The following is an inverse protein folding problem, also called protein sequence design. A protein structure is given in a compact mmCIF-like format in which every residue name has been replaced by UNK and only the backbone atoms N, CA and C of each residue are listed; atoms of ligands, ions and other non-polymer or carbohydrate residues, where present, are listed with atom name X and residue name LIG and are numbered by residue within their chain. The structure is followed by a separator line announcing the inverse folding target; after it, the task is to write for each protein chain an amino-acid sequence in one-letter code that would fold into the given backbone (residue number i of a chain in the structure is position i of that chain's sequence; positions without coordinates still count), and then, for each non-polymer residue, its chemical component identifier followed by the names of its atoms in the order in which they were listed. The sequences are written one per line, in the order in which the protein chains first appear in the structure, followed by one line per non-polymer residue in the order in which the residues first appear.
data_IF_910175244906
#
_entry.id   IF_910175244906
#
_cell.length_a   1.000
_cell.length_b   1.000
_cell.length_c   1.000
_cell.angle_alpha   90.00
_cell.angle_beta   90.00
_cell.angle_gamma   90.00
#
_symmetry.space_group_name_H-M   'P 1'
#
loop_
_entity.id
_entity.type
_entity.pdbx_description
1 polymer ?
#
# COMPACT_ATOMS: atom_id res chain seq x y z
N UNK A 1 -4.11 12.19 8.24
CA UNK A 1 -2.73 12.02 8.16
C UNK A 1 -2.67 10.24 8.62
N UNK A 2 -2.17 9.57 7.44
CA UNK A 2 -1.96 8.30 7.82
C UNK A 2 -1.13 8.43 9.44
N UNK A 3 -0.07 8.73 9.25
CA UNK A 3 0.88 8.03 10.42
C UNK A 3 1.34 9.48 11.44
N UNK A 4 0.37 10.62 11.68
CA UNK A 4 0.16 11.36 12.71
C UNK A 4 1.63 12.70 12.51
N UNK A 5 2.00 12.90 11.50
CA UNK A 5 3.45 12.99 11.57
C UNK A 5 4.43 12.55 11.76
N UNK A 6 4.30 11.20 12.10
CA UNK A 6 5.27 10.68 12.50
C UNK A 6 5.88 9.83 11.10
N UNK A 7 7.76 9.67 11.14
CA UNK A 7 8.41 8.95 10.04
C UNK A 7 7.78 7.77 9.90
N UNK A 8 7.98 7.73 7.86
CA UNK A 8 7.22 6.16 7.88
C UNK A 8 8.35 6.25 6.41
N UNK A 9 8.41 4.74 5.94
CA UNK A 9 8.98 3.86 5.22
C UNK A 9 8.18 3.94 3.43
N UNK A 10 8.78 4.69 2.72
CA UNK A 10 7.70 4.40 1.64
C UNK A 10 8.62 3.12 0.80
N UNK A 11 7.70 2.20 0.98
CA UNK A 11 8.60 0.93 0.18
C UNK A 11 8.12 1.39 -1.44
N UNK A 12 7.47 1.60 -1.63
CA UNK A 12 7.46 1.86 -3.51
C UNK A 12 7.44 3.56 -3.90
N UNK A 13 8.28 4.39 -3.64
CA UNK A 13 8.05 5.74 -3.87
C UNK A 13 8.91 5.91 -5.40
N UNK A 14 7.82 7.11 -5.97
CA UNK A 14 7.86 7.24 -7.35
C UNK A 14 8.19 8.67 -7.68
N UNK A 15 9.09 8.76 -8.33
CA UNK A 15 9.83 10.13 -8.52
C UNK A 15 9.28 10.78 -9.75
N UNK A 16 8.95 12.13 -9.72
CA UNK A 16 8.19 12.82 -10.66
C UNK A 16 8.28 12.54 -12.15
N UNK A 17 9.38 11.56 -12.96
CA UNK A 17 9.05 11.34 -13.43
C UNK A 17 8.15 9.75 -13.90
N UNK A 18 7.74 9.52 -12.98
CA UNK A 18 6.59 8.30 -12.60
C UNK A 18 7.73 6.63 -12.44
N UNK A 19 8.84 7.14 -12.45
CA UNK A 19 9.68 5.79 -12.36
C UNK A 19 10.11 5.87 -11.02
N UNK A 20 9.98 4.10 -10.48
CA UNK A 20 10.53 3.68 -8.86
C UNK A 20 12.27 4.40 -8.78
N UNK A 21 11.87 4.72 -7.61
CA UNK A 21 13.78 4.81 -6.68
C UNK A 21 14.18 4.11 -6.16
N UNK A 22 13.16 2.67 -5.93
CA UNK A 22 14.02 1.51 -5.37
C UNK A 22 13.14 0.22 -5.45
N UNK A 23 14.05 -0.60 -5.38
CA UNK A 23 13.01 -1.77 -5.41
C UNK A 23 12.57 -2.38 -3.80
N UNK A 24 11.17 -1.92 -3.90
CA UNK A 24 10.30 -2.31 -3.06
C UNK A 24 9.76 -3.20 -2.02
N UNK A 25 10.80 -4.28 -2.80
CA UNK A 25 10.77 -5.88 -1.89
C UNK A 25 11.67 -5.81 -1.24
N UNK A 26 12.81 -4.67 -1.31
CA UNK A 26 13.90 -5.20 -0.47
C UNK A 26 13.60 -5.49 1.02
N UNK A 27 14.34 -4.86 1.78
CA UNK A 27 13.99 -5.35 3.47
C UNK A 27 13.29 -3.65 3.95
N UNK A 28 12.51 -4.48 4.78
CA UNK A 28 11.47 -3.07 5.28
C UNK A 28 11.34 -2.62 6.62
N UNK A 29 12.18 -2.00 7.13
CA UNK A 29 12.11 -1.75 8.80
C UNK A 29 10.89 -1.63 9.59
N UNK A 30 11.58 -2.45 10.86
CA UNK A 30 10.61 -2.39 11.96
C UNK A 30 10.30 -1.75 13.02
N UNK A 31 11.29 -0.83 12.89
CA UNK A 31 10.92 0.32 14.25
C UNK A 31 10.31 1.75 13.43
N UNK A 32 9.71 1.84 12.12
CA UNK A 32 8.62 2.49 11.99
C UNK A 32 7.52 2.13 10.93
N UNK A 33 6.82 2.87 10.53
CA UNK A 33 5.23 2.13 9.52
C UNK A 33 5.96 2.19 8.37
N UNK A 34 5.67 1.27 7.98
CA UNK A 34 5.68 1.15 6.17
C UNK A 34 4.43 1.45 5.18
N UNK A 35 4.83 2.37 4.39
CA UNK A 35 3.76 2.49 3.99
C UNK A 35 4.13 1.97 2.30
N UNK A 36 3.01 1.29 1.44
CA UNK A 36 2.94 0.86 0.02
C UNK A 36 1.76 0.99 -1.01
N UNK A 37 2.23 1.89 -1.81
CA UNK A 37 1.29 1.60 -2.85
C UNK A 37 2.01 1.24 -3.76
N UNK A 38 1.59 -0.19 -4.03
CA UNK A 38 2.43 -1.19 -4.74
C UNK A 38 1.85 -0.92 -6.56
N UNK A 39 2.63 -1.78 -8.06
CA UNK A 39 2.08 -1.17 -8.55
C UNK A 39 0.51 -2.19 -8.59
N UNK A 40 -0.56 -1.34 -9.64
CA UNK A 40 -1.54 -2.17 -9.95
C UNK A 40 -1.83 -3.39 -10.83
N UNK A 41 -0.53 -3.54 -11.70
CA UNK A 41 -1.00 -4.26 -12.51
C UNK A 41 -0.21 -5.64 -11.80
N UNK A 42 0.24 -5.96 -10.42
CA UNK A 42 0.87 -6.84 -10.27
C UNK A 42 1.44 -6.86 -8.50
N UNK A 43 0.23 -6.63 -7.41
CA UNK A 43 0.22 -6.26 -6.21
C UNK A 43 0.45 -7.47 -5.28
N UNK A 44 0.38 -8.55 -5.95
CA UNK A 44 0.42 -9.79 -5.16
C UNK A 44 1.79 -10.01 -4.61
N UNK A 45 2.62 -9.47 -4.61
CA UNK A 45 4.43 -9.78 -4.11
C UNK A 45 4.39 -8.99 -2.96
N UNK A 46 4.07 -7.15 -3.44
CA UNK A 46 3.41 -6.15 -1.96
C UNK A 46 2.95 -6.86 -0.72
N UNK A 47 1.54 -7.28 -1.50
CA UNK A 47 0.57 -7.79 0.00
C UNK A 47 1.03 -8.74 0.56
N UNK A 48 1.56 -9.66 -0.03
CA UNK A 48 1.89 -10.88 0.27
C UNK A 48 2.73 -10.69 1.13
N UNK A 49 4.27 -9.90 1.46
CA UNK A 49 5.05 -9.65 2.10
C UNK A 49 4.76 -8.43 2.83
N UNK A 50 3.58 -7.57 3.10
CA UNK A 50 3.24 -6.62 3.95
C UNK A 50 2.35 -8.05 4.84
N UNK A 51 1.85 -8.87 4.67
CA UNK A 51 0.96 -9.70 5.22
C UNK A 51 1.89 -10.52 6.48
N UNK A 52 2.59 -10.78 6.09
CA UNK A 52 4.10 -11.55 6.66
C UNK A 52 4.96 -10.71 7.32
N UNK A 53 5.03 -9.32 7.04
CA UNK A 53 5.71 -8.57 8.16
C UNK A 53 5.74 -8.11 9.06
N UNK A 54 6.80 -8.15 10.34
CA UNK A 54 6.35 -7.52 11.85
C UNK A 54 5.84 -6.81 12.55
N UNK A 55 6.32 -5.54 11.16
CA UNK A 55 6.25 -4.33 11.67
C UNK A 55 4.98 -4.06 11.19
N UNK A 56 4.18 -2.49 11.78
CA UNK A 56 3.09 -1.70 11.05
C UNK A 56 3.44 -1.40 9.97
N UNK A 57 2.25 -1.71 9.14
CA UNK A 57 2.14 -1.77 7.88
C UNK A 57 0.81 -1.13 7.36
N UNK A 58 1.22 -0.16 6.06
CA UNK A 58 -0.40 0.54 5.94
C UNK A 58 -0.13 0.62 3.84
N UNK A 59 -1.48 -0.47 3.84
CA UNK A 59 -1.31 -0.39 1.86
C UNK A 59 -2.17 0.67 1.46
N UNK A 60 -2.03 1.29 0.05
CA UNK A 60 -3.25 1.73 -0.49
C UNK A 60 -3.11 0.93 -2.02
N UNK A 61 -4.42 0.33 -2.04
CA UNK A 61 -4.57 -0.58 -3.21
C UNK A 61 -5.74 -0.58 -3.69
N UNK A 62 -5.92 -1.45 -4.93
CA UNK A 62 -7.23 -1.37 -5.64
C UNK A 62 -8.44 -1.82 -4.94
N UNK A 63 -9.36 -1.33 -4.36
CA UNK A 63 -10.82 -2.22 -3.90
C UNK A 63 -11.41 -3.26 -4.92
N UNK A 64 -10.95 -4.01 -4.08
CA UNK A 64 -10.85 -5.52 -5.57
C UNK A 64 -11.12 -6.59 -4.88
N UNK A 65 -12.09 -7.15 -4.02
CA UNK A 65 -11.91 -8.65 -2.86
C UNK A 65 -12.45 -9.28 -3.89
N UNK A 66 -12.48 -9.28 -5.07
CA UNK A 66 -13.00 -11.06 -5.40
C UNK A 66 -11.51 -11.53 -6.18
N UNK A 67 -10.39 -11.01 -5.79
CA UNK A 67 -9.31 -11.18 -6.82
C UNK A 67 -8.45 -12.40 -5.26
N UNK A 68 -7.70 -12.57 -6.32
CA UNK A 68 -6.80 -13.91 -4.87
C UNK A 68 -5.68 -13.30 -4.12
N UNK A 69 -5.57 -12.25 -4.53
CA UNK A 69 -4.39 -11.45 -3.62
C UNK A 69 -4.81 -10.77 -2.76
N UNK A 70 -6.26 -10.38 -3.34
CA UNK A 70 -7.00 -9.62 -1.55
C UNK A 70 -7.63 -10.78 -0.78
N UNK A 71 -8.23 -11.88 -1.18
CA UNK A 71 -8.52 -12.96 -0.38
C UNK A 71 -7.41 -13.57 0.03
N UNK A 72 -6.05 -13.96 -0.19
CA UNK A 72 -5.49 -15.00 0.41
C UNK A 72 -4.32 -14.29 1.58
N UNK A 73 -4.51 -12.80 1.60
CA UNK A 73 -3.76 -11.91 2.22
C UNK A 73 -4.32 -10.93 3.17
N UNK A 74 -5.50 -10.56 2.85
CA UNK A 74 -6.47 -10.20 3.92
C UNK A 74 -6.49 -9.90 5.56
N UNK A 75 -6.63 -11.21 6.02
CA UNK A 75 -7.16 -11.57 7.38
C UNK A 75 -6.36 -10.57 8.13
N UNK A 76 -5.11 -10.78 8.14
CA UNK A 76 -4.60 -9.86 9.47
C UNK A 76 -4.96 -8.32 9.18
N UNK A 77 -5.54 -7.74 8.47
CA UNK A 77 -5.50 -6.38 8.05
C UNK A 77 -7.10 -5.99 8.33
N UNK A 78 -6.87 -4.33 8.88
CA UNK A 78 -8.33 -3.47 8.45
C UNK A 78 -8.41 -3.36 7.89
N UNK A 79 -9.57 -2.89 6.63
CA UNK A 79 -9.68 -2.38 5.52
C UNK A 79 -10.66 -1.75 5.83
N UNK A 80 -10.56 0.08 5.02
CA UNK A 80 -10.83 1.27 5.08
C UNK A 80 -11.03 1.01 3.34
N UNK A 81 -12.82 1.22 2.94
CA UNK A 81 -13.06 1.05 1.30
C UNK A 81 -13.31 2.87 1.65
N UNK A 82 -12.44 3.20 0.13
CA UNK A 82 -12.38 4.32 -0.52
C UNK A 82 -13.58 4.88 -1.19
N UNK A 83 -14.51 5.86 -0.69
CA UNK A 83 -15.38 6.08 -1.20
C UNK A 83 -15.34 6.80 -2.69
N UNK A 84 -14.33 7.67 -2.84
CA UNK A 84 -13.85 8.72 -3.64
C UNK A 84 -12.69 8.35 -4.62
N UNK A 85 -12.55 8.57 -5.80
CA UNK A 85 -11.37 8.01 -6.73
C UNK A 85 -10.24 8.84 -6.50
N UNK A 86 -9.30 8.38 -6.12
CA UNK A 86 -8.05 9.40 -5.59
C UNK A 86 -7.37 9.65 -6.91
N UNK A 87 -6.57 10.83 -6.68
CA UNK A 87 -5.54 11.71 -7.68
C UNK A 87 -4.22 11.20 -6.74
N UNK A 88 -3.25 10.74 -7.74
CA UNK A 88 -2.18 10.45 -7.43
C UNK A 88 -1.00 11.92 -8.29
N UNK A 89 -0.16 12.00 -7.40
CA UNK A 89 1.27 12.60 -7.66
C UNK A 89 1.18 13.76 -9.18
N UNK A 90 0.29 14.57 -9.03
CA UNK A 90 -0.02 15.65 -9.44
C UNK A 90 -0.99 15.48 -10.87
N UNK A 91 -1.15 14.03 -11.15
CA UNK A 91 -2.36 13.83 -12.36
C UNK A 91 -3.58 14.51 -11.83
N UNK A 92 -4.32 14.99 -13.14
CA UNK A 92 -5.15 15.80 -13.03
C UNK A 92 -6.15 14.81 -12.93
N UNK A 93 -6.45 13.38 -13.69
CA UNK A 93 -7.43 12.43 -13.70
C UNK A 93 -7.78 12.02 -12.48
N UNK A 94 -8.78 11.25 -11.91
CA UNK A 94 -8.74 10.37 -10.87
C UNK A 94 -8.36 9.01 -11.18
N UNK A 95 -7.97 8.58 -10.22
CA UNK A 95 -8.04 6.72 -10.45
C UNK A 95 -9.28 5.94 -11.11
N UNK A 96 -8.94 5.34 -12.09
CA UNK A 96 -10.01 4.68 -13.20
C UNK A 96 -10.86 3.79 -11.91
N UNK A 97 -10.55 3.50 -10.94
CA UNK A 97 -11.21 2.12 -9.56
C UNK A 97 -11.28 2.63 -8.91
N UNK A 98 -11.86 2.44 -8.17
CA UNK A 98 -12.22 2.65 -6.17
C UNK A 98 -10.62 1.98 -5.16
N UNK A 99 -10.22 2.79 -4.57
CA UNK A 99 -9.08 2.13 -3.57
C UNK A 99 -9.38 1.82 -2.24
N UNK A 100 -8.54 1.28 -1.76
CA UNK A 100 -9.10 0.91 0.02
C UNK A 100 -7.37 0.96 0.52
N UNK A 101 -7.51 1.01 1.88
CA UNK A 101 -6.11 1.03 2.92
C UNK A 101 -6.53 0.19 3.53
N UNK A 102 -5.23 -1.25 3.81
CA UNK A 102 -5.14 -1.87 4.64
C UNK A 102 -4.35 -1.77 5.43
N UNK A 103 -4.25 -1.66 6.93
CA UNK A 103 -3.67 -1.46 7.91
C UNK A 103 -3.42 -2.63 8.89
N UNK A 104 -2.20 -3.00 9.43
CA UNK A 104 -1.75 -3.75 10.48
C UNK A 104 -0.78 -2.98 11.44
N UNK A 105 -0.71 -3.67 12.53
CA UNK A 105 -0.32 -2.04 13.78
C UNK A 105 0.89 -2.96 14.48
N UNK A 106 1.19 -4.09 13.60
CA UNK A 106 1.90 -5.07 13.93
C UNK A 106 1.50 -6.16 14.78
N UNK A 107 2.57 -6.97 15.22
CA UNK A 107 2.15 -7.65 16.22
C UNK A 107 1.64 -7.35 17.72
#
# INVERSE_FOLDING_TARGET
VLFDGRPYFDACPVNPEGLRERDGLGAWPTDRPVFINPPYSDPGPWVRKARDHPGPVVLLVKDDPSTAWWQNNVGPFRVVHIGQRLRFGGAEKAANFASALWRKDGP
#
